data_IF_676694544635
#
_entry.id   IF_676694544635
#
_cell.length_a   1.000
_cell.length_b   1.000
_cell.length_c   1.000
_cell.angle_alpha   90.00
_cell.angle_beta   90.00
_cell.angle_gamma   90.00
#
_symmetry.space_group_name_H-M   'P 1'
#
loop_
_entity.id
_entity.type
_entity.pdbx_description
1 polymer ?
#
# COMPACT_ATOMS: atom_id res chain seq x y z
N UNK A 1 7.06 12.11 -19.90
CA UNK A 1 5.96 13.14 -20.52
C UNK A 1 6.51 14.41 -19.96
N UNK A 2 5.31 15.32 -20.59
CA UNK A 2 5.66 16.33 -19.63
C UNK A 2 4.05 17.30 -20.05
N UNK A 3 3.21 17.69 -19.09
CA UNK A 3 1.94 18.72 -19.14
C UNK A 3 0.93 18.20 -20.24
N UNK A 4 1.30 16.41 -20.09
CA UNK A 4 -0.02 15.72 -20.59
C UNK A 4 -1.13 15.32 -19.05
N UNK A 5 -2.34 15.63 -19.02
CA UNK A 5 -3.26 15.54 -17.82
C UNK A 5 -3.57 14.27 -18.38
N UNK A 6 -4.29 13.49 -19.09
CA UNK A 6 -4.98 12.38 -19.44
C UNK A 6 -4.15 11.40 -20.61
N UNK A 7 -3.91 10.13 -20.37
CA UNK A 7 -3.47 9.25 -20.42
C UNK A 7 -4.36 8.25 -20.97
N UNK A 8 -4.47 7.83 -22.22
CA UNK A 8 -5.46 6.04 -22.12
C UNK A 8 -4.10 5.13 -22.79
N UNK A 9 -4.28 4.01 -22.66
CA UNK A 9 -3.47 2.81 -23.25
C UNK A 9 -4.65 2.28 -24.02
N UNK A 10 -4.03 1.21 -24.69
CA UNK A 10 -5.15 0.39 -25.80
C UNK A 10 -5.30 -1.33 -25.31
N UNK A 11 -5.40 -2.06 -26.25
CA UNK A 11 -5.34 -3.03 -25.96
C UNK A 11 -4.41 -3.84 -26.59
N UNK A 12 -3.78 -4.39 -25.45
CA UNK A 12 -2.57 -5.14 -25.57
C UNK A 12 -1.80 -5.36 -24.49
N UNK A 13 -0.50 -4.72 -23.89
CA UNK A 13 -0.03 -4.47 -22.86
C UNK A 13 0.99 -3.15 -23.57
N UNK A 14 0.33 -2.14 -22.72
CA UNK A 14 0.94 -0.41 -22.39
C UNK A 14 2.11 -0.29 -21.33
N UNK A 15 3.00 0.26 -21.63
CA UNK A 15 3.60 0.84 -21.00
C UNK A 15 3.58 2.13 -21.16
N UNK A 16 3.11 3.18 -19.99
CA UNK A 16 3.88 4.23 -19.50
C UNK A 16 5.22 4.56 -18.94
N UNK A 17 6.16 5.52 -19.32
CA UNK A 17 7.38 6.21 -18.88
C UNK A 17 7.14 7.39 -18.74
N UNK A 18 7.31 8.08 -17.41
CA UNK A 18 7.25 9.16 -17.36
C UNK A 18 8.64 9.81 -17.50
N UNK A 19 8.82 11.24 -17.48
CA UNK A 19 10.13 11.96 -17.42
C UNK A 19 10.66 12.17 -16.12
N UNK A 20 11.68 12.95 -15.87
CA UNK A 20 12.42 12.51 -15.02
C UNK A 20 12.06 14.00 -13.89
N UNK A 21 11.49 14.75 -14.43
CA UNK A 21 10.65 15.90 -13.54
C UNK A 21 8.65 15.67 -13.27
N UNK A 22 8.56 16.02 -11.79
CA UNK A 22 7.51 15.58 -11.89
C UNK A 22 6.39 15.80 -12.43
N UNK A 23 5.32 14.81 -12.43
CA UNK A 23 4.15 14.48 -13.30
C UNK A 23 2.89 14.45 -12.64
N UNK A 24 1.99 14.86 -12.95
CA UNK A 24 0.72 14.58 -12.79
C UNK A 24 -0.25 14.28 -14.06
N UNK A 25 -0.96 12.93 -13.63
CA UNK A 25 -1.81 12.47 -14.79
C UNK A 25 -3.02 11.37 -14.21
N UNK A 26 -3.95 11.27 -14.85
CA UNK A 26 -4.72 10.51 -15.15
C UNK A 26 -4.60 9.37 -16.07
N UNK A 27 -4.57 8.22 -15.71
CA UNK A 27 -3.82 7.11 -16.30
C UNK A 27 -5.34 6.29 -16.59
N UNK A 28 -5.72 5.46 -17.99
CA UNK A 28 -6.41 4.25 -18.08
C UNK A 28 -6.17 3.47 -18.58
N UNK A 29 -6.20 2.04 -18.72
CA UNK A 29 -6.26 0.98 -19.57
C UNK A 29 -3.99 0.50 -19.74
N UNK A 30 -3.32 1.30 -18.61
CA UNK A 30 -1.55 0.96 -18.56
C UNK A 30 -1.93 -0.84 -18.00
N UNK A 31 -0.99 -1.32 -18.45
CA UNK A 31 -0.62 -2.66 -17.32
C UNK A 31 0.66 -2.17 -16.43
N UNK A 32 1.70 -1.51 -17.06
CA UNK A 32 2.94 -1.12 -16.46
C UNK A 32 2.91 0.80 -16.47
N UNK A 33 3.63 1.20 -15.44
CA UNK A 33 3.68 2.60 -15.11
C UNK A 33 5.33 2.65 -14.66
N UNK A 34 6.18 3.24 -15.17
CA UNK A 34 7.82 3.90 -14.71
C UNK A 34 7.56 5.31 -14.62
N UNK A 35 7.25 5.50 -13.20
CA UNK A 35 7.70 6.87 -12.58
C UNK A 35 9.22 7.30 -13.18
N UNK A 36 10.03 9.24 -12.81
CA UNK A 36 10.77 9.58 -13.28
C UNK A 36 11.65 9.48 -11.83
N UNK A 37 12.95 10.48 -12.16
CA UNK A 37 13.35 11.19 -10.80
C UNK A 37 12.41 12.01 -9.63
N UNK A 38 11.10 13.08 -10.67
CA UNK A 38 10.87 13.92 -9.73
C UNK A 38 9.58 13.25 -9.23
N UNK A 39 8.54 14.15 -8.68
CA UNK A 39 7.46 13.82 -7.73
C UNK A 39 6.04 13.13 -8.54
N UNK A 40 5.83 12.24 -8.73
CA UNK A 40 4.96 11.56 -9.30
C UNK A 40 3.81 11.51 -9.19
N UNK A 41 2.41 11.82 -9.48
CA UNK A 41 1.23 11.75 -8.73
C UNK A 41 0.60 11.11 -9.86
N UNK A 42 0.35 9.69 -9.85
CA UNK A 42 -0.98 9.46 -10.55
C UNK A 42 -2.18 8.73 -10.19
N UNK A 43 -3.33 9.07 -11.22
CA UNK A 43 -4.23 8.96 -10.59
C UNK A 43 -5.14 8.09 -12.18
N UNK A 44 -5.65 6.59 -11.57
CA UNK A 44 -6.22 5.33 -11.93
C UNK A 44 -7.79 5.97 -12.78
N UNK A 45 -7.69 5.32 -13.82
CA UNK A 45 -9.09 5.58 -14.07
C UNK A 45 -10.45 4.81 -13.04
N UNK A 46 -11.86 5.19 -13.50
CA UNK A 46 -12.56 4.56 -12.58
C UNK A 46 -13.27 3.06 -12.69
N UNK A 47 -12.29 2.40 -14.12
CA UNK A 47 -12.46 1.03 -14.01
C UNK A 47 -11.62 0.47 -12.74
N UNK A 48 -11.93 -0.64 -12.88
CA UNK A 48 -10.72 -1.96 -12.22
C UNK A 48 -9.24 -2.09 -12.53
N UNK A 49 -8.47 -1.69 -12.13
CA UNK A 49 -7.20 -1.51 -12.69
C UNK A 49 -6.58 -2.51 -12.42
N UNK A 50 -5.44 -3.78 -12.76
CA UNK A 50 -4.37 -4.57 -12.58
C UNK A 50 -3.29 -3.72 -13.53
N UNK A 51 -2.01 -3.61 -12.51
CA UNK A 51 -1.17 -2.88 -13.11
C UNK A 51 0.47 -2.97 -12.12
N UNK A 52 1.43 -3.22 -12.81
CA UNK A 52 2.51 -2.94 -12.14
C UNK A 52 2.88 -1.59 -12.03
N UNK A 53 3.82 -0.86 -10.97
CA UNK A 53 4.18 0.54 -10.53
C UNK A 53 6.06 0.50 -10.43
N UNK A 54 6.54 1.50 -10.94
CA UNK A 54 7.54 1.43 -9.82
C UNK A 54 8.10 3.06 -10.05
N UNK A 55 8.99 3.66 -9.30
CA UNK A 55 9.55 4.81 -9.07
C UNK A 55 8.38 5.77 -9.14
N UNK A 56 6.83 5.72 -8.40
CA UNK A 56 6.01 6.39 -8.13
C UNK A 56 5.87 7.12 -6.64
N UNK A 57 5.99 8.27 -6.81
CA UNK A 57 5.63 8.54 -4.99
C UNK A 57 4.41 9.01 -4.66
N UNK A 58 2.62 8.77 -5.56
CA UNK A 58 1.58 9.20 -5.10
C UNK A 58 0.90 8.66 -6.04
N UNK A 59 0.17 7.39 -5.71
CA UNK A 59 -1.29 6.97 -6.28
C UNK A 59 -2.52 6.68 -6.30
N UNK A 60 -3.31 7.27 -6.35
CA UNK A 60 -4.94 7.36 -6.15
C UNK A 60 -5.75 6.22 -7.22
N UNK A 61 -5.92 5.31 -6.69
CA UNK A 61 -6.83 4.45 -7.05
C UNK A 61 -8.12 5.37 -7.65
N UNK A 62 -8.84 4.55 -8.79
CA UNK A 62 -10.51 4.77 -8.92
C UNK A 62 -11.18 3.79 -8.33
N UNK A 63 -13.37 3.75 -8.78
CA UNK A 63 -13.49 3.28 -8.10
C UNK A 63 -13.92 1.87 -8.40
N UNK A 64 -13.36 1.55 -9.28
CA UNK A 64 -12.88 -0.22 -9.98
C UNK A 64 -12.27 -0.85 -8.45
N UNK A 65 -12.36 -2.06 -8.81
CA UNK A 65 -11.45 -2.93 -8.09
C UNK A 65 -9.79 -2.66 -8.56
N UNK A 66 -8.67 -2.07 -7.86
CA UNK A 66 -7.42 -1.55 -8.16
C UNK A 66 -6.93 -2.92 -7.46
N UNK A 67 -5.72 -3.46 -8.25
CA UNK A 67 -4.30 -4.35 -8.15
C UNK A 67 -3.21 -4.15 -8.29
N UNK A 68 -2.44 -3.36 -7.44
CA UNK A 68 -0.53 -2.62 -7.77
C UNK A 68 0.25 -3.26 -7.67
N UNK A 69 1.10 -3.86 -8.79
CA UNK A 69 1.97 -4.49 -8.06
C UNK A 69 3.73 -3.65 -8.05
N UNK A 70 4.33 -3.61 -7.24
CA UNK A 70 5.13 -2.58 -6.84
C UNK A 70 6.08 -3.16 -7.49
N UNK A 71 7.25 -2.69 -8.17
CA UNK A 71 8.69 -3.01 -8.80
C UNK A 71 9.56 -3.20 -7.72
N UNK A 72 10.97 -4.37 -8.51
CA UNK A 72 12.02 -4.44 -7.95
C UNK A 72 12.65 -3.50 -7.58
N UNK A 73 13.69 -3.20 -6.37
CA UNK A 73 14.27 -1.97 -5.80
C UNK A 73 13.65 -1.30 -4.67
N UNK A 74 12.71 -2.26 -4.12
CA UNK A 74 11.74 -1.16 -2.88
C UNK A 74 11.52 0.05 -3.76
N UNK A 75 10.15 0.35 -3.01
CA UNK A 75 9.13 1.50 -3.13
C UNK A 75 8.65 1.93 -2.36
N UNK A 76 8.56 3.49 -1.96
CA UNK A 76 8.02 4.73 -0.94
C UNK A 76 6.80 4.88 -1.70
N UNK A 77 5.36 4.80 -1.47
CA UNK A 77 4.20 5.04 -2.11
C UNK A 77 3.36 5.54 -1.02
N UNK A 78 2.84 6.64 -2.04
CA UNK A 78 1.55 7.21 -0.52
C UNK A 78 0.52 6.32 -1.99
N UNK A 79 -0.42 5.88 -1.13
CA UNK A 79 -1.75 5.60 -1.82
C UNK A 79 -3.04 5.39 -1.01
N UNK A 80 -3.89 5.83 -2.26
CA UNK A 80 -5.50 6.26 -1.82
C UNK A 80 -5.97 5.66 -2.68
N UNK A 81 -7.34 4.63 -2.47
CA UNK A 81 -8.27 3.70 -2.90
C UNK A 81 -7.67 2.57 -3.65
N UNK A 82 -6.20 2.66 -3.38
CA UNK A 82 -6.34 0.78 -3.73
C UNK A 82 -6.26 -0.11 -2.83
N UNK A 83 -7.49 -1.12 -3.24
CA UNK A 83 -7.71 -1.94 -2.78
C UNK A 83 -6.74 -3.65 -2.23
N UNK A 84 -5.36 -4.00 -3.33
CA UNK A 84 -4.62 -4.42 -3.35
C UNK A 84 -3.31 -4.05 -3.56
N UNK A 85 -2.48 -4.28 -3.18
CA UNK A 85 -0.72 -3.87 -2.62
C UNK A 85 0.04 -4.85 -3.13
N UNK A 86 0.68 -5.46 -3.37
CA UNK A 86 1.76 -6.23 -3.76
C UNK A 86 3.37 -5.42 -4.11
N UNK A 87 3.83 -5.81 -2.95
CA UNK A 87 5.32 -6.03 -3.14
C UNK A 87 6.29 -6.13 -4.24
N UNK A 88 7.10 -5.59 -4.19
CA UNK A 88 8.21 -6.14 -5.11
C UNK A 88 9.37 -7.36 -4.44
N UNK A 89 10.13 -6.78 -4.80
CA UNK A 89 11.96 -7.18 -4.20
C UNK A 89 12.17 -5.80 -3.46
N UNK A 90 13.05 -5.69 -2.73
CA UNK A 90 13.70 -4.73 -1.63
C UNK A 90 12.82 -4.21 -1.07
N UNK A 91 12.71 -3.28 -0.08
CA UNK A 91 12.10 -2.59 0.66
C UNK A 91 10.83 -1.87 0.37
N UNK A 92 9.96 -1.83 0.31
CA UNK A 92 8.93 -1.65 0.25
C UNK A 92 7.69 -1.04 1.56
N UNK A 93 7.69 0.50 1.57
CA UNK A 93 7.32 1.23 2.65
C UNK A 93 6.12 1.86 1.86
N UNK A 94 4.94 1.74 2.66
CA UNK A 94 3.48 2.58 1.99
C UNK A 94 3.18 3.18 2.49
N UNK A 95 2.80 4.53 2.51
CA UNK A 95 1.76 5.34 3.37
C UNK A 95 0.56 5.32 2.71
N UNK A 96 -1.02 5.16 3.86
CA UNK A 96 -2.42 4.83 3.19
C UNK A 96 -2.49 6.61 3.03
N UNK A 97 -3.46 6.93 2.90
CA UNK A 97 -4.60 8.50 2.55
C UNK A 97 -5.37 8.39 3.67
N UNK A 98 -5.71 10.01 3.86
CA UNK A 98 -6.42 10.47 4.90
C UNK A 98 -7.90 10.01 5.13
N UNK A 99 -8.47 9.19 3.94
CA UNK A 99 -9.66 8.94 3.64
C UNK A 99 -10.10 7.71 4.52
N UNK A 100 -9.14 7.32 5.24
CA UNK A 100 -9.59 5.56 5.83
C UNK A 100 -9.55 4.91 4.61
N UNK A 101 -8.89 3.54 4.75
CA UNK A 101 -8.36 2.87 3.77
C UNK A 101 -8.72 1.20 4.44
N UNK A 102 -9.41 0.42 3.17
CA UNK A 102 -8.99 -1.21 3.87
C UNK A 102 -8.41 -1.57 2.70
N UNK A 103 -7.34 -1.96 2.60
CA UNK A 103 -6.21 -2.44 1.98
C UNK A 103 -5.71 -4.26 2.24
N UNK A 104 -5.64 -5.04 1.50
CA UNK A 104 -5.17 -6.29 1.36
C UNK A 104 -3.25 -5.95 0.95
N UNK A 105 -2.05 -6.50 1.61
CA UNK A 105 -0.98 -6.37 1.62
C UNK A 105 -0.41 -7.78 1.27
N UNK A 106 0.47 -7.68 0.08
CA UNK A 106 1.17 -9.15 -0.04
C UNK A 106 2.81 -8.60 -0.29
N UNK A 107 3.57 -9.09 0.47
CA UNK A 107 4.94 -8.45 0.88
C UNK A 107 5.28 -7.16 0.73
N UNK A 108 5.02 -6.35 1.61
CA UNK A 108 5.42 -5.27 1.64
C UNK A 108 5.43 -4.78 3.43
N UNK A 109 6.77 -4.59 3.64
CA UNK A 109 7.18 -4.77 4.84
C UNK A 109 6.79 -3.30 5.76
N UNK A 110 6.84 -2.24 5.34
CA UNK A 110 6.08 -1.35 5.91
C UNK A 110 5.13 -0.18 5.43
N UNK A 111 3.65 -0.45 6.19
CA UNK A 111 2.25 0.36 6.41
C UNK A 111 2.31 1.31 7.47
N UNK A 112 2.31 2.49 6.95
CA UNK A 112 1.87 3.25 8.13
C UNK A 112 0.03 4.20 7.70
N UNK A 113 -0.82 4.18 8.33
CA UNK A 113 -1.81 5.08 8.09
C UNK A 113 -2.11 6.33 8.53
N UNK A 114 -3.20 7.08 8.19
CA UNK A 114 -3.15 8.27 8.83
C UNK A 114 -4.60 8.27 9.53
N UNK A 115 -5.30 9.58 9.11
CA UNK A 115 -6.28 10.19 9.63
C UNK A 115 -7.60 9.23 8.93
N UNK A 116 -8.37 9.08 9.24
CA UNK A 116 -9.37 7.60 9.07
C UNK A 116 -9.27 6.41 9.42
N UNK A 117 -9.81 5.46 9.00
CA UNK A 117 -10.06 4.11 9.63
C UNK A 117 -9.39 3.51 8.57
N UNK A 118 -8.09 2.92 9.02
CA UNK A 118 -7.06 1.78 8.29
C UNK A 118 -7.42 0.52 8.91
N UNK A 119 -7.43 -0.45 7.63
CA UNK A 119 -7.45 -1.86 7.57
C UNK A 119 -6.28 -2.01 7.06
N UNK A 120 -5.21 -3.15 7.26
CA UNK A 120 -4.74 -3.74 6.27
C UNK A 120 -4.85 -5.44 7.05
N UNK A 121 -5.13 -5.98 5.33
CA UNK A 121 -5.04 -7.37 5.48
C UNK A 121 -3.59 -7.80 4.81
N UNK A 122 -3.57 -8.63 5.40
CA UNK A 122 -1.99 -9.64 5.26
C UNK A 122 -2.84 -10.45 4.28
N UNK A 123 -2.11 -10.90 3.30
CA UNK A 123 -2.42 -12.02 1.92
C UNK A 123 -1.01 -13.20 2.17
N UNK A 124 -1.51 -14.51 2.26
CA UNK A 124 -0.62 -15.17 1.94
C UNK A 124 1.07 -15.15 1.97
N UNK A 125 1.85 -15.79 3.24
CA UNK A 125 2.94 -15.96 3.25
C UNK A 125 3.98 -15.39 4.18
N UNK A 126 3.18 -14.82 5.44
CA UNK A 126 3.66 -14.63 6.44
C UNK A 126 4.81 -13.52 6.77
N UNK A 127 5.20 -13.04 7.57
CA UNK A 127 6.56 -11.98 7.45
C UNK A 127 6.61 -11.31 8.85
N UNK A 128 7.98 -10.24 8.73
CA UNK A 128 7.71 -9.28 9.75
C UNK A 128 7.40 -7.92 9.33
N UNK A 129 6.66 -7.24 9.59
CA UNK A 129 6.31 -6.43 9.03
C UNK A 129 5.69 -5.28 9.75
N UNK A 130 6.44 -3.96 9.57
CA UNK A 130 6.45 -2.53 10.46
C UNK A 130 4.82 -2.11 10.38
N UNK A 131 4.54 -1.50 11.37
CA UNK A 131 2.56 -1.16 11.00
C UNK A 131 2.69 0.47 11.79
N UNK A 132 2.04 1.57 11.35
CA UNK A 132 2.08 2.58 12.37
C UNK A 132 0.88 3.09 11.77
N UNK A 133 0.59 4.11 12.97
CA UNK A 133 -1.00 4.81 13.15
C UNK A 133 -2.01 3.65 11.75
N UNK A 134 -2.10 2.38 12.06
CA UNK A 134 -3.38 1.77 12.25
C UNK A 134 -4.42 1.54 12.97
N UNK A 135 -5.63 1.50 12.44
CA UNK A 135 -7.17 0.77 13.83
C UNK A 135 -7.03 -1.02 13.74
N UNK A 136 -6.82 -1.21 12.37
CA UNK A 136 -7.10 -2.61 12.65
C UNK A 136 -5.74 -3.56 11.68
N UNK A 137 -5.40 -4.08 11.93
CA UNK A 137 -4.13 -5.59 11.50
C UNK A 137 -5.11 -6.70 11.67
N UNK A 138 -5.28 -7.31 10.04
CA UNK A 138 -5.40 -8.86 9.95
C UNK A 138 -4.73 -9.45 9.31
N UNK A 139 -4.10 -10.48 10.19
CA UNK A 139 -2.66 -11.41 9.56
C UNK A 139 -3.22 -12.46 8.83
N UNK A 140 -2.37 -13.73 7.99
CA UNK A 140 -2.81 -14.24 7.07
C UNK A 140 -2.62 -15.82 7.66
N UNK A 141 -2.73 -16.97 6.36
CA UNK A 141 -2.58 -18.25 7.31
C UNK A 141 -1.14 -18.72 7.25
N UNK A 142 -0.39 -17.36 7.07
CA UNK A 142 1.54 -17.53 7.65
C UNK A 142 1.67 -17.56 9.14
N UNK A 143 3.03 -17.40 8.99
CA UNK A 143 3.25 -16.80 10.49
C UNK A 143 3.47 -15.02 10.17
N UNK A 144 2.79 -14.34 10.96
CA UNK A 144 2.56 -13.10 11.26
C UNK A 144 3.65 -12.37 12.58
N UNK A 145 4.27 -11.59 11.57
CA UNK A 145 4.85 -10.60 12.48
C UNK A 145 4.85 -9.52 12.27
N UNK A 146 3.94 -8.46 13.78
CA UNK A 146 3.67 -7.21 13.34
C UNK A 146 4.52 -6.63 14.47
N UNK A 147 5.66 -5.51 14.02
CA UNK A 147 5.76 -4.42 14.68
C UNK A 147 5.27 -2.67 14.72
N UNK A 148 5.07 -2.72 15.77
CA UNK A 148 4.18 -1.68 16.11
C UNK A 148 5.56 -0.31 15.43
N UNK A 149 5.93 1.03 14.69
CA UNK A 149 6.65 1.64 15.32
C UNK A 149 6.57 2.71 15.92
N UNK A 150 7.47 3.55 15.83
CA UNK A 150 7.48 4.69 16.63
C UNK A 150 6.76 6.09 16.44
N UNK A 151 6.23 6.01 14.85
CA UNK A 151 5.85 7.17 14.74
C UNK A 151 5.08 7.91 15.22
N UNK A 152 4.22 7.78 16.37
CA UNK A 152 3.14 7.84 16.60
C UNK A 152 2.93 8.11 18.03
N UNK A 153 4.00 7.55 18.77
CA UNK A 153 3.56 7.19 20.48
C UNK A 153 2.84 5.82 20.52
N UNK A 154 1.93 6.20 21.76
CA UNK A 154 1.17 4.39 22.43
C UNK A 154 -0.06 4.61 20.68
N UNK A 155 -0.16 3.11 20.15
CA UNK A 155 -1.10 2.62 19.29
C UNK A 155 -1.95 2.11 19.98
N UNK A 156 -3.79 2.38 19.14
CA UNK A 156 -4.46 1.33 19.49
C UNK A 156 -5.27 0.43 18.32
N UNK A 157 -5.03 -0.45 18.18
CA UNK A 157 -5.00 -1.64 17.49
C UNK A 157 -6.00 -2.72 17.48
N UNK A 158 -6.82 -3.11 16.80
CA UNK A 158 -7.11 -4.25 16.72
C UNK A 158 -6.48 -5.66 15.53
N UNK A 159 -6.06 -6.21 16.44
CA UNK A 159 -5.70 -7.55 16.09
C UNK A 159 -6.13 -8.81 15.75
N UNK A 160 -6.64 -9.48 14.80
CA UNK A 160 -6.60 -10.96 13.99
C UNK A 160 -5.77 -11.99 13.23
N UNK A 161 -5.75 -12.59 13.41
CA UNK A 161 -4.32 -13.84 12.66
C UNK A 161 -3.15 -13.48 12.89
N UNK A 162 -2.78 -12.88 14.40
CA UNK A 162 -1.06 -12.23 14.31
C UNK A 162 -0.81 -13.74 15.23
N UNK A 163 0.41 -13.84 15.31
CA UNK A 163 1.06 -14.76 15.65
C UNK A 163 1.97 -13.92 16.37
N UNK A 164 2.39 -13.17 16.15
CA UNK A 164 3.49 -11.99 17.50
C UNK A 164 3.31 -10.53 16.60
N UNK A 165 2.91 -9.81 18.30
CA UNK A 165 2.56 -8.33 17.77
C UNK A 165 3.79 -8.06 18.98
N UNK A 166 5.23 -6.92 18.35
CA UNK A 166 5.80 -6.63 19.05
C UNK A 166 5.61 -4.87 19.22
N UNK A 167 4.97 -4.42 20.69
CA UNK A 167 5.01 -2.80 20.55
C UNK A 167 6.59 -2.12 20.69
N UNK A 168 6.15 -0.64 20.67
CA UNK A 168 7.25 0.02 20.76
C UNK A 168 7.04 0.73 22.33
N UNK A 169 8.00 1.64 22.07
CA UNK A 169 8.22 2.77 23.45
C UNK A 169 7.20 3.60 24.08
N UNK A 170 5.70 3.55 23.80
CA UNK A 170 4.87 4.06 23.80
C UNK A 170 3.23 3.65 24.03
N UNK A 171 2.35 3.99 24.76
CA UNK A 171 1.77 3.09 25.67
C UNK A 171 0.55 2.35 24.67
N UNK A 172 0.57 1.47 23.96
CA UNK A 172 -0.16 0.65 23.18
C UNK A 172 -1.34 0.05 23.67
N UNK A 173 -2.57 -0.13 22.94
CA UNK A 173 -3.60 -0.49 23.75
C UNK A 173 -4.13 -1.74 22.68
N UNK A 174 -3.82 -3.14 23.14
CA UNK A 174 -4.41 -3.94 22.03
C UNK A 174 -5.54 -4.86 22.12
N UNK A 175 -6.44 -4.78 21.09
CA UNK A 175 -7.48 -5.66 21.12
C UNK A 175 -7.12 -6.94 20.15
N UNK A 176 -7.60 -8.04 20.77
CA UNK A 176 -7.62 -9.37 20.29
C UNK A 176 -8.93 -9.79 19.63
N UNK A 177 -9.27 -9.55 18.49
CA UNK A 177 -10.89 -10.51 17.76
C UNK A 177 -10.59 -11.96 18.00
N UNK A 178 -11.75 -12.39 18.09
CA UNK A 178 -12.42 -13.70 18.18
C UNK A 178 -11.34 -14.81 17.20
N UNK A 179 -10.29 -14.09 16.29
CA UNK A 179 -10.11 -14.62 14.91
C UNK A 179 -8.34 -14.96 15.39
N UNK A 180 -8.49 -16.13 15.45
CA UNK A 180 -7.04 -16.75 15.47
C UNK A 180 -5.89 -16.62 16.00
N UNK A 181 -6.05 -15.56 16.27
CA UNK A 181 -4.74 -14.85 17.42
C UNK A 181 -3.74 -15.75 18.10
N UNK A 182 -2.61 -16.44 18.16
CA UNK A 182 -1.84 -17.33 19.25
C UNK A 182 -1.17 -16.52 19.68
N UNK A 183 -1.42 -16.21 21.01
CA UNK A 183 -0.67 -15.62 22.40
C UNK A 183 0.40 -16.34 22.53
#
# INVERSE_FOLDING_TARGET
LRGIETLTGSAGTDLLLLGDTGNTATVSLFETILGGTGNDLITLGSNGNTLAVSQLETLLGGSGLDVVTLGSGGSTLMTVAVETLIGGSGLDVVTLGTGGTTVRIVGIESVTGNSGRDVVQLSDGGGTFVVNLLETLVGSSGSDVAVVGELGGGSTLLIAGLEILVGNSGSDIVTLSDGGNTT
#
